data_IF_588776488218
#
_entry.id   IF_588776488218
#
_cell.length_a   1.000
_cell.length_b   1.000
_cell.length_c   1.000
_cell.angle_alpha   90.00
_cell.angle_beta   90.00
_cell.angle_gamma   90.00
#
_symmetry.space_group_name_H-M   'P 1'
#
loop_
_entity.id
_entity.type
_entity.pdbx_description
1 polymer ?
#
# COMPACT_ATOMS: atom_id res chain seq x y z
N UNK A 1 2.97 -34.83 -1.97
CA UNK A 1 3.60 -33.44 -2.70
C UNK A 1 2.88 -32.43 -2.33
N UNK A 2 1.38 -31.98 -2.84
CA UNK A 2 1.15 -30.84 -2.34
C UNK A 2 0.43 -30.28 -1.04
N UNK A 3 -0.12 -31.73 -0.20
CA UNK A 3 -0.01 -31.02 1.07
C UNK A 3 1.10 -30.83 2.04
N UNK A 4 2.19 -31.77 1.71
CA UNK A 4 3.73 -31.99 2.49
C UNK A 4 4.26 -30.67 2.19
N UNK A 5 3.96 -29.67 0.64
CA UNK A 5 4.88 -29.03 0.41
C UNK A 5 3.91 -27.51 0.92
N UNK A 6 2.59 -27.51 1.64
CA UNK A 6 2.23 -26.36 2.56
C UNK A 6 2.34 -26.77 3.81
N UNK A 7 2.49 -27.66 4.37
CA UNK A 7 2.65 -28.27 6.06
C UNK A 7 4.37 -27.75 5.81
N UNK A 8 4.90 -27.96 5.16
CA UNK A 8 6.46 -27.34 5.40
C UNK A 8 6.39 -25.61 5.36
N UNK A 9 5.16 -25.29 4.59
CA UNK A 9 5.38 -23.72 4.23
C UNK A 9 4.78 -23.10 5.41
N UNK A 10 3.69 -23.98 6.21
CA UNK A 10 2.58 -22.96 7.26
C UNK A 10 3.87 -23.61 8.70
N UNK A 11 4.61 -24.41 9.03
CA UNK A 11 5.86 -24.32 9.64
C UNK A 11 6.65 -23.65 9.57
N UNK A 12 7.19 -23.12 8.44
CA UNK A 12 8.41 -22.26 7.91
C UNK A 12 7.96 -20.86 8.10
N UNK A 13 6.52 -20.59 8.00
CA UNK A 13 5.60 -19.35 8.05
C UNK A 13 4.87 -18.63 9.03
N UNK A 14 4.67 -19.40 10.00
CA UNK A 14 3.78 -19.56 10.95
C UNK A 14 3.06 -18.20 10.82
N UNK A 15 3.46 -17.16 11.32
CA UNK A 15 3.19 -15.76 11.15
C UNK A 15 2.46 -15.69 9.69
N UNK A 16 3.29 -15.21 9.03
CA UNK A 16 3.14 -14.87 7.68
C UNK A 16 2.11 -15.66 6.35
N UNK A 17 2.32 -16.91 6.98
CA UNK A 17 0.91 -17.76 6.23
C UNK A 17 -0.26 -17.70 6.53
N UNK A 18 -1.56 -17.35 6.10
CA UNK A 18 -2.94 -17.44 6.26
C UNK A 18 -3.87 -17.81 4.96
N UNK A 19 -4.89 -18.96 5.34
CA UNK A 19 -5.94 -19.67 4.93
C UNK A 19 -6.75 -18.41 3.85
N UNK A 20 -6.73 -18.72 2.89
CA UNK A 20 -7.99 -17.64 2.15
C UNK A 20 -9.35 -17.90 2.15
N UNK A 21 -10.19 -17.39 2.74
CA UNK A 21 -11.38 -17.72 3.21
C UNK A 21 -12.11 -18.66 1.47
N UNK A 22 -13.43 -19.43 2.10
CA UNK A 22 -13.66 -20.41 1.04
C UNK A 22 -14.82 -19.80 -0.04
N UNK A 23 -15.11 -18.53 0.30
CA UNK A 23 -16.38 -17.90 -0.29
C UNK A 23 -16.10 -17.09 -1.53
N UNK A 24 -14.77 -17.01 -1.12
CA UNK A 24 -14.42 -15.41 -2.55
C UNK A 24 -13.97 -16.10 -3.87
N UNK A 25 -13.82 -17.93 -4.27
CA UNK A 25 -13.45 -18.55 -5.11
C UNK A 25 -14.45 -19.40 -5.54
N UNK A 26 -15.42 -19.45 -5.94
CA UNK A 26 -15.99 -20.77 -6.33
C UNK A 26 -15.74 -21.56 -6.84
N UNK A 27 -14.21 -22.09 -6.98
CA UNK A 27 -13.60 -23.42 -7.09
C UNK A 27 -13.20 -23.89 -6.29
N UNK A 28 -13.20 -25.54 -6.50
CA UNK A 28 -12.20 -26.71 -5.91
C UNK A 28 -11.12 -26.23 -5.49
N UNK A 29 -10.27 -25.13 -5.15
CA UNK A 29 -8.62 -25.05 -5.62
C UNK A 29 -8.26 -24.32 -4.17
N UNK A 30 -7.33 -24.46 -3.69
CA UNK A 30 -6.86 -24.04 -2.44
C UNK A 30 -6.27 -23.11 -2.29
N UNK A 31 -6.67 -22.13 -1.65
CA UNK A 31 -5.94 -20.89 -1.46
C UNK A 31 -5.42 -20.17 -0.45
N UNK A 32 -4.07 -19.48 -0.71
CA UNK A 32 -3.51 -18.90 0.66
C UNK A 32 -2.69 -17.61 0.18
N UNK A 33 -3.05 -16.93 1.45
CA UNK A 33 -1.93 -15.55 1.54
C UNK A 33 -0.39 -16.06 2.33
N UNK A 34 0.12 -15.19 1.68
CA UNK A 34 1.59 -15.28 2.10
C UNK A 34 2.18 -13.68 2.58
N UNK A 35 2.31 -13.45 2.97
CA UNK A 35 3.16 -12.16 3.85
C UNK A 35 3.80 -11.56 3.63
N UNK A 36 5.13 -10.63 2.92
CA UNK A 36 6.23 -10.69 2.68
C UNK A 36 6.27 -8.76 3.69
N UNK A 37 6.92 -8.81 4.68
CA UNK A 37 6.91 -7.85 5.84
C UNK A 37 8.65 -7.35 4.91
N UNK A 38 8.22 -6.06 5.08
CA UNK A 38 9.36 -5.40 4.69
C UNK A 38 8.74 -3.73 4.16
N UNK A 39 9.40 -3.39 3.32
CA UNK A 39 9.11 -1.94 2.98
C UNK A 39 7.73 -1.70 1.81
N UNK A 40 7.49 -2.76 1.13
CA UNK A 40 6.83 -2.74 0.32
C UNK A 40 5.44 -3.69 0.99
N UNK A 41 5.45 -4.00 2.44
CA UNK A 41 4.26 -4.41 2.73
C UNK A 41 3.47 -5.71 1.74
N UNK A 42 3.93 -6.29 0.79
CA UNK A 42 3.50 -7.14 -0.08
C UNK A 42 2.64 -8.46 0.84
N UNK A 43 1.49 -8.63 -0.46
CA UNK A 43 0.71 -9.80 0.11
C UNK A 43 0.76 -10.06 -0.81
N UNK A 44 1.26 -11.91 -1.20
CA UNK A 44 0.42 -12.56 -2.31
C UNK A 44 -0.44 -13.65 -2.34
N UNK A 45 -1.48 -13.44 -3.05
CA UNK A 45 -2.01 -14.56 -2.80
C UNK A 45 -2.28 -15.76 -3.73
N UNK A 46 -1.72 -16.61 -3.53
CA UNK A 46 -1.12 -17.83 -3.82
C UNK A 46 -2.94 -19.10 -4.10
N UNK A 47 -3.10 -19.38 -5.17
CA UNK A 47 -4.19 -20.57 -5.73
C UNK A 47 -3.21 -21.90 -6.15
N UNK A 48 -3.71 -22.79 -5.48
CA UNK A 48 -2.97 -23.98 -5.53
C UNK A 48 -4.48 -25.01 -6.34
N UNK A 49 -4.27 -25.10 -7.57
CA UNK A 49 -5.27 -26.09 -8.18
C UNK A 49 -5.29 -27.49 -7.48
N UNK A 50 -6.48 -28.49 -8.33
CA UNK A 50 -6.20 -29.61 -7.22
C UNK A 50 -5.29 -30.38 -8.01
N UNK A 51 -4.78 -30.45 -9.18
CA UNK A 51 -3.96 -30.89 -9.68
C UNK A 51 -2.39 -30.69 -9.94
N UNK A 52 -2.56 -29.87 -9.05
CA UNK A 52 -1.24 -29.06 -8.93
C UNK A 52 -0.16 -30.00 -7.35
N UNK A 53 1.05 -30.36 -7.32
CA UNK A 53 2.02 -29.89 -8.88
C UNK A 53 2.73 -30.61 -9.59
N UNK A 54 1.47 -31.98 -10.08
CA UNK A 54 1.96 -32.83 -10.94
C UNK A 54 1.28 -32.25 -12.52
N UNK A 55 0.29 -31.67 -12.60
CA UNK A 55 -0.29 -31.53 -13.78
C UNK A 55 -0.22 -29.48 -14.19
N UNK A 56 -0.43 -28.94 -13.15
CA UNK A 56 -0.48 -27.37 -13.41
C UNK A 56 0.55 -26.97 -12.45
N UNK A 57 0.64 -25.76 -12.58
CA UNK A 57 1.71 -24.91 -11.73
C UNK A 57 0.65 -23.98 -10.63
N UNK A 58 1.20 -23.66 -9.52
CA UNK A 58 0.33 -22.48 -8.83
C UNK A 58 -0.11 -21.48 -9.79
N UNK A 59 -1.05 -20.83 -9.01
CA UNK A 59 -0.81 -19.19 -9.72
C UNK A 59 -1.22 -18.01 -8.41
N UNK A 60 -0.43 -17.54 -8.85
CA UNK A 60 -0.09 -15.82 -7.80
C UNK A 60 -0.66 -14.67 -8.19
N UNK A 61 -0.92 -13.71 -7.31
CA UNK A 61 -1.44 -12.82 -7.69
C UNK A 61 -1.04 -12.06 -6.31
N UNK A 62 -0.67 -10.64 -7.15
CA UNK A 62 -0.19 -9.52 -5.55
C UNK A 62 -1.18 -8.58 -4.85
N UNK A 63 -2.04 -9.44 -3.99
CA UNK A 63 -2.64 -8.57 -3.45
C UNK A 63 -2.66 -7.52 -3.02
N UNK A 64 -1.66 -6.73 -2.29
CA UNK A 64 -1.10 -5.87 -1.48
C UNK A 64 0.31 -5.58 -2.08
N UNK A 65 0.48 -4.16 -2.47
CA UNK A 65 1.78 -4.07 -2.84
C UNK A 65 2.12 -2.44 -2.73
N UNK A 66 2.64 -1.64 -1.30
CA UNK A 66 2.81 -0.39 -1.47
C UNK A 66 4.19 -0.32 -1.85
N UNK A 67 4.29 0.63 -3.22
CA UNK A 67 5.38 1.34 -3.48
C UNK A 67 5.95 -0.14 -5.02
N UNK A 68 5.01 -0.89 -4.85
CA UNK A 68 5.95 -1.95 -6.03
C UNK A 68 5.36 -1.41 -7.47
N UNK A 69 6.63 -1.09 -8.38
CA UNK A 69 6.05 -1.14 -9.59
C UNK A 69 4.90 -2.25 -10.25
N UNK A 70 3.93 -1.70 -11.29
CA UNK A 70 3.60 -3.31 -12.55
C UNK A 70 4.30 -4.23 -12.85
N UNK A 71 5.67 -3.25 -13.28
CA UNK A 71 6.41 -4.25 -14.37
C UNK A 71 7.10 -5.15 -12.86
N UNK A 72 7.02 -5.05 -11.90
CA UNK A 72 7.61 -6.07 -10.37
C UNK A 72 6.56 -6.65 -10.34
N UNK A 73 5.44 -6.58 -10.17
CA UNK A 73 4.51 -7.43 -9.67
C UNK A 73 4.46 -8.70 -11.04
N UNK A 74 4.54 -8.18 -12.11
CA UNK A 74 4.59 -8.92 -13.64
C UNK A 74 5.48 -10.13 -13.01
N UNK A 75 6.99 -9.47 -13.08
CA UNK A 75 8.33 -10.29 -12.51
C UNK A 75 8.04 -11.53 -11.34
N UNK A 76 7.26 -10.64 -10.45
CA UNK A 76 7.00 -11.61 -9.20
C UNK A 76 5.93 -12.79 -9.53
N UNK A 77 4.95 -12.62 -10.21
CA UNK A 77 3.93 -13.69 -10.74
C UNK A 77 4.88 -14.45 -12.06
N UNK A 78 5.22 -13.99 -12.59
CA UNK A 78 6.05 -15.16 -13.87
C UNK A 78 7.14 -16.01 -13.70
N UNK A 79 7.51 -15.74 -12.47
CA UNK A 79 8.69 -16.43 -11.98
C UNK A 79 8.27 -17.26 -11.09
N UNK A 80 7.04 -17.69 -10.76
CA UNK A 80 6.11 -18.83 -10.42
C UNK A 80 6.14 -20.02 -11.35
N UNK A 81 6.44 -21.16 -11.07
CA UNK A 81 6.20 -22.58 -11.73
C UNK A 81 7.52 -23.32 -12.77
N UNK A 82 8.46 -22.18 -12.32
CA UNK A 82 9.74 -23.02 -12.77
C UNK A 82 10.56 -23.76 -11.52
N UNK A 83 10.34 -23.17 -10.28
CA UNK A 83 10.85 -23.88 -8.79
C UNK A 83 9.84 -24.28 -8.02
N UNK A 84 9.80 -24.51 -6.74
CA UNK A 84 8.86 -25.06 -5.62
C UNK A 84 8.53 -23.60 -5.06
N UNK A 85 7.44 -23.53 -4.30
CA UNK A 85 6.76 -22.83 -3.73
C UNK A 85 7.68 -22.00 -2.46
N UNK A 86 8.60 -22.65 -1.82
CA UNK A 86 9.55 -22.11 -0.81
C UNK A 86 10.94 -21.57 -1.47
N UNK A 87 11.18 -21.61 -2.65
CA UNK A 87 11.86 -20.98 -3.48
C UNK A 87 12.19 -20.17 -4.11
N UNK A 88 10.51 -19.76 -4.30
CA UNK A 88 10.21 -18.44 -5.14
C UNK A 88 9.80 -18.16 -3.92
N UNK A 89 9.09 -17.96 -3.21
CA UNK A 89 8.68 -17.11 -1.58
C UNK A 89 9.81 -16.73 -0.92
N UNK A 90 10.86 -17.50 -0.92
CA UNK A 90 12.32 -16.24 -0.75
C UNK A 90 12.89 -16.13 -1.82
N UNK A 91 12.78 -15.92 -3.03
CA UNK A 91 13.36 -15.59 -3.81
C UNK A 91 13.00 -13.76 -3.74
N UNK A 92 11.53 -13.92 -3.75
CA UNK A 92 10.48 -12.25 -3.51
C UNK A 92 10.87 -12.05 -2.00
N UNK A 93 11.55 -12.55 -0.95
CA UNK A 93 11.49 -11.95 0.05
C UNK A 93 13.05 -11.11 -0.03
N UNK A 94 13.70 -12.16 -0.78
CA UNK A 94 15.16 -11.37 -0.41
C UNK A 94 15.03 -10.40 -1.70
N UNK A 95 14.18 -9.98 -2.60
CA UNK A 95 13.75 -8.95 -3.37
C UNK A 95 13.26 -7.94 -2.90
N UNK A 96 12.17 -8.11 -2.31
CA UNK A 96 11.33 -7.23 -1.60
C UNK A 96 11.11 -7.49 -0.08
N UNK A 97 11.18 -8.41 0.58
CA UNK A 97 11.30 -8.20 2.16
C UNK A 97 12.43 -7.72 2.96
N UNK A 98 13.67 -6.84 2.16
CA UNK A 98 14.01 -5.97 3.10
C UNK A 98 13.70 -4.88 3.56
N UNK A 99 13.75 -4.54 4.75
CA UNK A 99 13.47 -3.49 5.53
C UNK A 99 14.53 -2.12 4.91
N UNK A 100 14.77 -1.79 3.51
CA UNK A 100 15.46 -0.77 3.37
C UNK A 100 15.91 0.83 4.62
N UNK A 101 16.74 0.76 5.05
CA UNK A 101 16.91 1.69 5.64
C UNK A 101 17.06 2.68 4.48
N UNK A 102 15.85 3.59 4.22
CA UNK A 102 15.36 4.43 3.65
C UNK A 102 16.92 5.09 2.98
N UNK A 103 17.76 5.24 2.39
CA UNK A 103 18.28 6.25 1.37
C UNK A 103 17.56 6.93 1.45
N UNK A 104 17.70 8.34 1.56
CA UNK A 104 16.57 9.75 1.07
C UNK A 104 17.44 9.99 -0.23
N UNK A 105 18.47 9.48 -1.16
CA UNK A 105 18.79 9.52 -2.27
C UNK A 105 17.76 9.29 -3.74
N UNK A 106 17.03 8.55 -3.47
CA UNK A 106 16.34 7.70 -4.25
C UNK A 106 15.07 8.67 -4.83
N UNK A 107 14.74 9.84 -3.74
CA UNK A 107 13.54 10.40 -4.19
C UNK A 107 14.19 11.60 -5.01
N UNK A 108 13.94 11.63 -6.22
CA UNK A 108 14.06 13.59 -6.49
C UNK A 108 12.87 14.77 -5.50
N UNK A 109 13.70 14.70 -4.57
CA UNK A 109 13.16 15.68 -3.45
C UNK A 109 13.04 17.07 -4.87
N UNK A 110 11.78 17.07 -5.41
CA UNK A 110 11.01 18.19 -5.43
C UNK A 110 10.78 18.96 -4.33
N UNK A 111 11.98 19.85 -4.48
CA UNK A 111 11.57 20.99 -3.47
C UNK A 111 10.60 22.02 -3.16
N UNK A 112 9.89 21.32 -2.97
CA UNK A 112 7.93 21.82 -3.24
C UNK A 112 7.74 22.15 -2.02
N UNK A 113 7.94 23.43 -1.32
CA UNK A 113 7.10 23.76 -0.17
C UNK A 113 6.12 23.35 0.06
N UNK A 114 5.68 22.42 0.32
CA UNK A 114 4.37 21.47 1.08
C UNK A 114 3.56 22.96 1.77
N UNK A 115 4.46 23.93 2.92
CA UNK A 115 3.83 25.33 3.09
C UNK A 115 3.08 26.16 2.30
N UNK A 116 3.90 26.97 1.03
CA UNK A 116 3.61 27.26 0.00
C UNK A 116 2.31 26.46 -0.74
N UNK A 117 2.25 25.10 -0.89
CA UNK A 117 1.55 24.36 -1.61
C UNK A 117 0.71 24.30 -1.03
N UNK A 118 0.30 24.21 0.30
CA UNK A 118 -0.96 24.06 1.36
C UNK A 118 -1.48 25.77 1.43
N UNK A 119 -0.51 26.81 1.13
CA UNK A 119 -1.39 28.41 1.36
C UNK A 119 -1.88 28.60 -0.10
N UNK A 120 -1.15 27.77 -1.15
CA UNK A 120 -1.46 28.54 -2.63
C UNK A 120 -2.83 27.54 -3.36
N UNK A 121 -3.26 26.73 -2.39
CA UNK A 121 -3.97 26.05 -2.60
C UNK A 121 -5.33 26.49 -2.48
N UNK A 122 -6.09 27.36 -3.13
CA UNK A 122 -7.54 27.53 -3.23
C UNK A 122 -8.33 26.98 -2.46
N UNK A 123 -8.79 28.14 -1.65
CA UNK A 123 -10.11 27.46 -0.32
C UNK A 123 -11.17 26.75 -1.33
N UNK A 124 -11.28 25.56 -1.18
CA UNK A 124 -12.35 25.00 -1.89
C UNK A 124 -13.70 25.97 -1.50
N UNK A 125 -14.83 26.82 -2.48
CA UNK A 125 -15.56 27.54 -1.69
C UNK A 125 -17.19 26.68 -1.40
N UNK A 126 -16.86 25.26 -1.06
CA UNK A 126 -18.11 24.80 -0.99
C UNK A 126 -18.03 24.54 0.67
N UNK A 127 -18.72 24.86 1.43
CA UNK A 127 -19.03 24.02 3.16
C UNK A 127 -19.45 22.89 3.07
N UNK A 128 -19.66 22.39 2.13
CA UNK A 128 -20.19 20.88 2.02
C UNK A 128 -19.20 20.07 2.20
N UNK A 129 -18.54 19.61 3.35
CA UNK A 129 -17.47 18.78 4.40
C UNK A 129 -18.09 17.04 3.75
N UNK A 130 -17.44 16.39 2.58
CA UNK A 130 -17.68 14.88 2.43
C UNK A 130 -18.02 14.60 2.84
N UNK A 131 -19.43 13.29 3.33
CA UNK A 131 -19.88 12.52 4.15
C UNK A 131 -18.38 11.67 4.72
N UNK A 132 -17.53 11.17 4.12
CA UNK A 132 -16.40 10.61 4.20
C UNK A 132 -15.56 10.63 5.18
N UNK A 133 -15.11 12.43 5.36
CA UNK A 133 -14.55 13.27 6.32
C UNK A 133 -14.85 12.86 7.61
N UNK A 134 -16.01 12.35 7.80
CA UNK A 134 -16.24 12.90 9.03
C UNK A 134 -15.91 11.01 9.36
N UNK A 135 -15.75 10.08 8.94
CA UNK A 135 -15.38 8.60 8.96
C UNK A 135 -13.49 8.22 9.64
N UNK A 136 -12.95 9.52 8.81
CA UNK A 136 -11.61 9.36 8.59
C UNK A 136 -10.96 9.38 10.61
N UNK A 137 -10.42 8.46 11.56
CA UNK A 137 -10.01 8.10 12.21
C UNK A 137 -8.59 8.84 12.46
N UNK A 138 -8.76 9.80 12.99
CA UNK A 138 -7.33 10.69 13.89
C UNK A 138 -6.85 10.41 14.91
N UNK A 139 -5.53 10.13 14.31
CA UNK A 139 -4.75 9.54 15.73
C UNK A 139 -4.22 11.14 16.37
N UNK A 140 -3.58 10.97 17.54
CA UNK A 140 -3.18 12.06 18.39
C UNK A 140 -2.17 12.73 18.10
N UNK A 141 -1.74 13.65 17.80
CA UNK A 141 -0.42 14.83 17.83
C UNK A 141 0.66 14.20 18.40
N UNK A 142 1.65 14.02 17.91
CA UNK A 142 3.19 13.94 18.74
C UNK A 142 3.67 15.40 18.65
N UNK A 143 3.98 15.82 20.04
CA UNK A 143 4.87 16.67 20.03
C UNK A 143 6.25 16.64 20.83
N UNK A 144 7.33 17.15 19.59
CA UNK A 144 8.50 17.06 20.68
C UNK A 144 9.09 18.59 20.57
N UNK A 145 9.80 18.79 21.39
CA UNK A 145 10.63 20.52 21.92
C UNK A 145 9.83 21.22 20.92
N UNK A 146 8.74 21.42 21.72
CA UNK A 146 7.31 22.43 21.04
C UNK A 146 7.07 22.57 19.65
N UNK A 147 7.28 21.39 18.74
CA UNK A 147 7.23 21.11 17.62
C UNK A 147 5.85 19.95 17.54
N UNK A 148 4.39 20.20 17.08
CA UNK A 148 3.30 19.43 17.14
C UNK A 148 3.51 18.62 15.92
N UNK A 149 3.49 17.39 15.31
CA UNK A 149 3.02 16.48 14.43
C UNK A 149 2.02 15.86 14.03
N UNK A 150 1.06 16.29 12.91
CA UNK A 150 0.07 15.43 12.85
C UNK A 150 0.38 15.03 11.47
N UNK A 151 0.46 13.54 11.44
CA UNK A 151 0.57 12.97 9.80
C UNK A 151 -0.66 13.04 8.88
N UNK A 152 -0.67 13.20 7.63
CA UNK A 152 -1.98 12.64 6.79
C UNK A 152 -1.45 11.32 5.93
N UNK A 153 -1.97 10.46 5.23
CA UNK A 153 -1.78 9.78 4.30
C UNK A 153 -2.89 9.64 3.14
N UNK A 154 -2.67 10.07 1.97
CA UNK A 154 -3.40 10.47 0.54
C UNK A 154 -3.19 9.55 0.18
N UNK A 155 -4.06 8.13 -0.48
CA UNK A 155 -3.66 7.55 -1.54
C UNK A 155 -4.67 7.74 -2.57
N UNK A 156 -3.73 7.65 -3.66
CA UNK A 156 -4.39 7.69 -5.19
C UNK A 156 -3.57 7.15 -5.96
N UNK A 157 -5.35 6.23 -6.72
CA UNK A 157 -4.73 5.38 -7.52
C UNK A 157 -4.77 5.97 -8.85
N UNK A 158 -4.16 5.34 -10.00
CA UNK A 158 -4.60 5.72 -11.65
C UNK A 158 -5.65 4.98 -11.92
N UNK A 159 -6.11 6.22 -12.42
CA UNK A 159 -7.82 5.72 -13.40
C UNK A 159 -7.72 5.83 -14.47
N UNK A 160 -6.34 5.71 -15.58
CA UNK A 160 -6.61 6.32 -16.94
C UNK A 160 -6.47 7.51 -17.60
N UNK A 161 -6.31 8.50 -16.81
CA UNK A 161 -5.70 10.07 -16.87
C UNK A 161 -4.25 10.54 -16.50
N UNK A 162 -3.52 10.91 -16.94
CA UNK A 162 -2.40 11.13 -16.93
C UNK A 162 -2.76 12.85 -16.18
N UNK A 163 -2.74 13.18 -15.06
CA UNK A 163 -2.21 14.18 -14.40
C UNK A 163 -1.38 15.29 -14.28
N UNK A 164 -0.06 14.83 -14.74
CA UNK A 164 1.06 15.34 -14.75
C UNK A 164 1.25 15.87 -13.17
N UNK A 165 2.08 16.72 -13.03
CA UNK A 165 2.16 17.65 -11.89
C UNK A 165 1.24 18.29 -11.28
N UNK A 166 -0.34 18.87 -11.91
CA UNK A 166 -1.70 18.69 -10.81
C UNK A 166 -1.54 17.58 -10.37
N UNK A 167 -1.46 16.29 -10.41
CA UNK A 167 -1.70 15.39 -9.00
C UNK A 167 -1.16 15.97 -7.60
N UNK A 168 -0.38 16.34 -7.50
CA UNK A 168 0.23 17.20 -6.63
C UNK A 168 -0.68 17.79 -5.51
N UNK A 169 -1.25 18.90 -6.68
CA UNK A 169 -2.01 19.58 -6.34
C UNK A 169 -2.78 19.21 -4.97
N UNK A 170 -3.58 18.02 -6.04
CA UNK A 170 -5.03 17.65 -5.72
C UNK A 170 -4.80 16.59 -4.62
N UNK A 171 -3.34 16.34 -3.84
CA UNK A 171 -2.95 15.24 -2.74
C UNK A 171 -2.87 16.45 -1.43
N UNK A 172 -2.85 17.28 -1.94
CA UNK A 172 -2.31 18.35 -0.64
C UNK A 172 -3.57 19.24 -0.72
N UNK A 173 -4.39 19.41 -1.36
CA UNK A 173 -6.18 19.84 -1.23
C UNK A 173 -6.71 18.70 -0.65
N UNK A 174 -6.48 17.86 -0.72
CA UNK A 174 -7.21 16.58 0.26
C UNK A 174 -6.72 16.07 1.52
N UNK A 175 -5.25 16.68 1.73
CA UNK A 175 -4.67 16.75 3.43
C UNK A 175 -5.42 17.08 3.72
N UNK A 176 -5.27 19.08 3.05
CA UNK A 176 -5.63 19.73 3.64
C UNK A 176 -6.99 19.78 4.24
N UNK A 177 -7.49 19.64 3.36
CA UNK A 177 -9.25 19.36 3.56
C UNK A 177 -9.75 18.39 5.23
N UNK A 178 -8.70 17.07 5.21
CA UNK A 178 -8.73 16.57 6.43
C UNK A 178 -8.35 17.45 7.92
N UNK A 179 -6.97 18.27 7.53
CA UNK A 179 -6.48 18.86 8.68
C UNK A 179 -7.45 19.99 9.34
N UNK A 180 -7.72 20.39 8.05
CA UNK A 180 -9.21 21.53 8.29
C UNK A 180 -10.10 21.06 9.10
N UNK A 181 -11.07 20.09 8.46
CA UNK A 181 -11.81 19.90 8.77
C UNK A 181 -11.73 18.95 10.52
N UNK A 182 -10.73 17.93 10.51
CA UNK A 182 -10.51 17.69 12.38
C UNK A 182 -9.90 18.76 13.34
N UNK A 183 -9.83 20.37 12.83
CA UNK A 183 -9.29 21.04 13.48
C UNK A 183 -7.83 21.35 13.69
N UNK A 184 -6.67 20.79 13.26
CA UNK A 184 -5.30 20.75 13.10
C UNK A 184 -5.05 21.48 12.12
N UNK A 185 -5.66 22.41 11.56
CA UNK A 185 -5.26 23.75 10.48
C UNK A 185 -6.19 24.24 11.33
N UNK A 186 -5.04 26.04 11.41
CA UNK A 186 -6.30 26.62 11.90
C UNK A 186 -6.54 27.90 10.59
N UNK A 187 -8.16 28.01 9.84
CA UNK A 187 -8.12 29.12 8.46
C UNK A 187 -7.74 30.71 9.55
N UNK A 188 -6.91 31.31 8.82
CA UNK A 188 -6.32 33.07 8.99
C UNK A 188 -7.08 34.04 8.39
N UNK A 189 -8.15 33.82 9.20
CA UNK A 189 -9.37 35.28 8.77
C UNK A 189 -8.40 36.18 7.90
N UNK A 190 -8.20 36.50 7.27
CA UNK A 190 -7.86 38.14 7.06
C UNK A 190 -9.07 38.68 7.36
N UNK A 191 -8.45 39.79 8.05
CA UNK A 191 -8.70 40.88 8.29
C UNK A 191 -9.02 41.68 7.23
N UNK A 192 -10.51 42.04 6.91
CA UNK A 192 -10.85 42.74 5.75
C UNK A 192 -10.62 44.50 6.69
N UNK A 193 -9.40 45.27 5.82
CA UNK A 193 -8.99 46.36 5.88
C UNK A 193 -10.25 47.49 5.13
#
# INVERSE_FOLDING_TARGET
MQKDEVEALQAIYEHDFEWADHEVYAAPCKSFYMSIPGDFCLRLLIHLPSDYPSRSCPIAEVYESFGVSSSDCDAIIHNLGDVCLYEWIESVREQFGSFASFEASSLEVVDMDAAELLLSAAPSPRDDTPPFLSQIKTGVPITDRKSTFQAVVVSRWYGGILLGPDRFKHIANCARQVLETHGFIHRKTKKQA
#
